data_IF_805748394401
#
_entry.id   IF_805748394401
#
_cell.length_a   1.000
_cell.length_b   1.000
_cell.length_c   1.000
_cell.angle_alpha   90.00
_cell.angle_beta   90.00
_cell.angle_gamma   90.00
#
_symmetry.space_group_name_H-M   'P 1'
#
loop_
_entity.id
_entity.type
_entity.pdbx_description
1 polymer ?
#
# COMPACT_ATOMS: atom_id res chain seq x y z
N UNK A 1 21.51 -31.26 0.49
CA UNK A 1 20.56 -31.79 0.90
C UNK A 1 19.86 -31.83 -0.53
N UNK A 2 19.36 -32.88 -0.73
CA UNK A 2 19.01 -32.99 -1.96
C UNK A 2 17.27 -32.97 -1.95
N UNK A 3 17.14 -32.12 -2.29
CA UNK A 3 16.11 -31.63 -2.96
C UNK A 3 14.88 -32.79 -3.72
N UNK A 4 14.10 -33.62 -2.91
CA UNK A 4 13.02 -34.38 -3.83
C UNK A 4 12.14 -33.67 -5.03
N UNK A 5 12.10 -34.41 -5.91
CA UNK A 5 11.90 -34.14 -7.23
C UNK A 5 10.43 -33.70 -6.72
N UNK A 6 9.57 -33.94 -5.67
CA UNK A 6 8.18 -33.51 -5.34
C UNK A 6 7.92 -32.42 -4.75
N UNK A 7 9.32 -32.00 -4.04
CA UNK A 7 9.13 -30.79 -3.50
C UNK A 7 9.75 -29.68 -4.29
N UNK A 8 10.48 -29.88 -5.70
CA UNK A 8 10.88 -29.00 -6.54
C UNK A 8 9.46 -28.82 -7.46
N UNK A 9 8.52 -29.93 -7.99
CA UNK A 9 7.51 -29.56 -8.50
C UNK A 9 6.44 -28.53 -7.68
N UNK A 10 6.30 -28.78 -6.73
CA UNK A 10 5.50 -27.77 -5.64
C UNK A 10 6.18 -26.01 -5.24
N UNK A 11 7.26 -26.45 -4.89
CA UNK A 11 7.89 -24.85 -4.83
C UNK A 11 7.59 -24.42 -6.60
N UNK A 12 7.70 -24.63 -7.61
CA UNK A 12 7.64 -24.54 -9.36
C UNK A 12 5.88 -24.27 -9.28
N UNK A 13 4.81 -24.58 -8.62
CA UNK A 13 3.86 -24.39 -8.87
C UNK A 13 3.50 -23.37 -8.15
N UNK A 14 3.76 -23.10 -6.98
CA UNK A 14 3.89 -22.06 -6.10
C UNK A 14 3.99 -21.02 -6.57
N UNK A 15 5.22 -20.69 -7.62
CA UNK A 15 5.93 -19.33 -7.80
C UNK A 15 5.36 -19.03 -9.20
N UNK A 16 4.80 -20.40 -10.14
CA UNK A 16 3.85 -19.84 -10.93
C UNK A 16 2.52 -19.44 -10.58
N UNK A 17 1.80 -19.89 -9.74
CA UNK A 17 0.69 -19.77 -8.98
C UNK A 17 0.68 -17.97 -8.67
N UNK A 18 2.27 -17.36 -7.99
CA UNK A 18 2.32 -16.18 -7.16
C UNK A 18 2.80 -15.67 -8.43
N UNK A 19 3.30 -15.54 -9.84
CA UNK A 19 3.77 -14.95 -10.95
C UNK A 19 2.41 -14.41 -11.83
N UNK A 20 1.16 -15.73 -11.96
CA UNK A 20 -0.17 -15.85 -12.47
C UNK A 20 -0.80 -14.83 -11.95
N UNK A 21 -0.73 -14.88 -10.72
CA UNK A 21 -1.51 -13.73 -9.78
C UNK A 21 -1.23 -12.21 -9.68
N UNK A 22 0.12 -11.92 -9.96
CA UNK A 22 0.74 -10.88 -9.72
C UNK A 22 0.87 -10.24 -11.32
N UNK A 23 0.41 -10.83 -12.51
CA UNK A 23 0.15 -10.41 -13.61
C UNK A 23 -1.52 -10.34 -13.89
N UNK A 24 -2.17 -10.89 -12.93
CA UNK A 24 -3.82 -11.01 -13.16
C UNK A 24 -4.23 -9.68 -12.32
N UNK A 25 -3.33 -9.07 -11.28
CA UNK A 25 -3.11 -7.98 -10.54
C UNK A 25 -3.23 -6.43 -11.55
N UNK A 26 -4.35 -5.37 -11.43
CA UNK A 26 -4.46 -3.96 -11.65
C UNK A 26 -3.03 -3.69 -12.33
N UNK A 27 -2.65 -2.89 -13.29
CA UNK A 27 -1.37 -2.29 -13.38
C UNK A 27 -1.20 -1.03 -12.61
N UNK A 28 -0.81 0.01 -11.96
CA UNK A 28 -0.66 0.82 -11.15
C UNK A 28 -2.17 0.72 -9.25
N UNK A 29 -2.20 -0.67 -9.33
CA UNK A 29 -3.24 -0.47 -8.57
C UNK A 29 -2.87 0.00 -6.82
N UNK A 30 -1.77 -0.54 -6.59
CA UNK A 30 -1.24 -0.39 -4.64
C UNK A 30 0.64 0.27 -4.93
N UNK A 31 0.41 1.43 -4.17
CA UNK A 31 1.66 1.84 -3.37
C UNK A 31 2.22 1.50 -2.13
N UNK A 32 1.32 1.31 -1.05
CA UNK A 32 1.14 0.29 -0.13
C UNK A 32 0.18 -0.84 -0.99
N UNK A 33 0.46 -2.07 -0.29
CA UNK A 33 -0.69 -2.99 -0.68
C UNK A 33 -1.40 -2.89 0.42
N UNK A 34 -3.10 -3.59 0.17
CA UNK A 34 -4.57 -2.97 0.98
C UNK A 34 -3.91 -3.90 3.00
N UNK A 35 -2.99 -4.78 2.89
CA UNK A 35 -2.65 -5.06 3.90
C UNK A 35 -1.93 -4.14 5.36
N UNK A 36 -1.02 -3.40 4.10
CA UNK A 36 -0.20 -2.06 5.61
C UNK A 36 -1.17 -1.06 4.89
N UNK A 37 -2.11 -0.54 4.39
CA UNK A 37 -3.46 0.51 4.77
C UNK A 37 -3.94 0.08 5.78
N UNK A 38 -4.30 -0.67 5.79
CA UNK A 38 -5.18 -1.51 6.88
C UNK A 38 -4.61 -1.48 8.35
N UNK A 39 -3.30 -2.14 8.04
CA UNK A 39 -2.23 -1.67 9.41
C UNK A 39 -1.87 -0.12 9.78
N UNK A 40 -1.55 0.63 9.46
CA UNK A 40 -1.96 2.41 9.33
C UNK A 40 -3.22 2.55 9.93
N UNK A 41 -4.53 1.97 9.47
CA UNK A 41 -5.43 1.96 10.16
C UNK A 41 -5.87 1.65 11.10
N UNK A 42 -5.59 0.68 11.94
CA UNK A 42 -5.27 0.03 13.02
C UNK A 42 -4.24 0.68 13.71
N UNK A 43 -2.95 0.88 13.08
CA UNK A 43 -2.04 2.16 14.10
C UNK A 43 -3.06 3.58 14.72
N UNK A 44 -3.51 3.88 14.00
CA UNK A 44 -4.13 5.48 13.79
C UNK A 44 -5.06 4.97 15.01
N UNK A 45 -6.03 3.99 14.82
CA UNK A 45 -6.92 3.49 16.03
C UNK A 45 -6.48 3.31 17.19
N UNK A 46 -5.32 2.62 17.39
CA UNK A 46 -4.13 2.74 18.87
C UNK A 46 -3.77 3.65 19.32
N UNK A 47 -3.40 4.68 18.34
CA UNK A 47 -2.23 6.12 18.98
C UNK A 47 -3.31 7.25 18.51
N UNK A 48 -5.08 7.25 18.17
CA UNK A 48 -5.66 8.86 18.35
C UNK A 48 -5.28 9.66 18.82
N UNK A 49 -4.91 9.68 20.07
CA UNK A 49 -4.85 10.87 20.82
C UNK A 49 -3.97 11.52 20.38
N UNK A 50 -2.76 11.25 19.82
CA UNK A 50 -1.92 12.23 18.16
C UNK A 50 -2.23 13.09 17.62
N UNK A 51 -3.90 12.96 17.23
CA UNK A 51 -4.56 13.64 16.32
C UNK A 51 -5.44 14.64 17.35
N UNK A 52 -5.52 16.00 16.46
CA UNK A 52 -6.41 16.85 16.98
C UNK A 52 -8.04 16.20 17.11
N UNK A 53 -8.42 16.80 18.47
CA UNK A 53 -10.11 16.44 19.19
C UNK A 53 -10.66 15.75 18.11
N UNK A 54 -11.36 16.92 16.88
CA UNK A 54 -12.56 16.53 16.05
C UNK A 54 -11.86 15.47 15.29
N UNK A 55 -10.40 15.39 14.76
CA UNK A 55 -10.28 14.45 13.33
C UNK A 55 -10.37 13.09 14.34
N UNK A 56 -9.91 12.95 15.68
CA UNK A 56 -9.72 11.65 16.67
C UNK A 56 -11.52 11.55 16.60
N UNK A 57 -12.33 12.45 16.83
CA UNK A 57 -13.69 11.72 17.48
C UNK A 57 -14.47 11.26 16.15
N UNK A 58 -14.11 11.58 14.85
CA UNK A 58 -14.77 11.20 13.49
C UNK A 58 -14.47 9.91 13.43
N UNK A 59 -13.00 9.41 13.38
CA UNK A 59 -11.99 8.40 13.44
C UNK A 59 -12.20 7.17 14.38
N UNK A 60 -12.32 7.61 15.40
CA UNK A 60 -13.15 6.36 16.54
C UNK A 60 -14.48 6.34 16.61
N UNK A 61 -15.32 7.69 16.02
CA UNK A 61 -16.94 7.03 15.91
C UNK A 61 -16.97 6.02 14.44
N UNK A 62 -16.06 6.09 13.64
CA UNK A 62 -16.72 5.45 12.55
C UNK A 62 -15.43 4.97 11.45
N UNK A 63 -15.09 3.44 12.56
CA UNK A 63 -14.34 3.05 11.95
C UNK A 63 -13.74 2.30 10.71
N UNK A 64 -14.74 1.84 10.90
CA UNK A 64 -15.45 1.23 9.26
C UNK A 64 -14.92 2.43 8.23
N UNK A 65 -15.49 3.16 8.43
CA UNK A 65 -15.58 4.42 6.96
C UNK A 65 -14.25 5.09 6.91
N UNK A 66 -13.34 5.13 7.91
CA UNK A 66 -12.16 5.24 8.08
C UNK A 66 -11.21 4.41 7.24
N UNK A 67 -11.19 3.38 7.53
CA UNK A 67 -10.67 2.17 6.90
C UNK A 67 -10.80 1.95 5.76
N UNK A 68 -12.43 2.06 5.24
CA UNK A 68 -13.08 1.88 3.94
C UNK A 68 -12.25 3.32 2.98
N UNK A 69 -11.77 4.29 3.34
CA UNK A 69 -11.20 5.36 3.14
C UNK A 69 -9.75 4.70 2.44
N UNK A 70 -8.96 4.44 3.56
CA UNK A 70 -7.78 3.91 3.57
C UNK A 70 -7.19 3.14 2.49
N UNK A 71 -8.96 2.80 1.60
CA UNK A 71 -8.77 1.61 0.44
C UNK A 71 -8.95 1.90 -0.12
N UNK A 72 -10.01 3.13 -0.68
CA UNK A 72 -10.62 3.32 -1.76
C UNK A 72 -10.32 4.27 -3.00
N UNK A 73 -8.92 4.84 -2.70
CA UNK A 73 -7.98 5.74 -4.21
C UNK A 73 -7.24 4.52 -4.76
N UNK A 74 -7.39 3.30 -4.22
CA UNK A 74 -6.95 2.40 -5.16
C UNK A 74 -7.88 1.24 -5.61
N UNK A 75 -9.30 1.77 -5.80
CA UNK A 75 -10.57 0.82 -6.57
C UNK A 75 -10.38 1.69 -7.61
N UNK A 76 -9.91 2.97 -8.45
CA UNK A 76 -9.51 3.09 -9.65
C UNK A 76 -8.54 2.72 -10.35
N UNK A 77 -8.75 1.47 -10.85
CA UNK A 77 -7.82 0.42 -11.72
C UNK A 77 -7.09 1.35 -12.63
N UNK A 78 -6.26 0.86 -13.50
CA UNK A 78 -5.80 1.70 -15.07
C UNK A 78 -5.83 3.25 -15.57
N UNK A 79 -5.63 3.87 -14.27
CA UNK A 79 -5.70 5.25 -14.56
C UNK A 79 -4.73 5.90 -14.83
N UNK A 80 -3.05 5.00 -15.00
CA UNK A 80 -2.32 5.12 -15.19
C UNK A 80 -1.27 6.03 -14.13
N UNK A 81 -0.39 6.36 -14.43
CA UNK A 81 1.08 7.32 -13.75
C UNK A 81 1.28 8.31 -13.65
N UNK A 82 0.35 9.01 -14.32
CA UNK A 82 0.83 10.68 -14.58
C UNK A 82 -0.09 11.55 -13.34
N UNK A 83 0.75 12.14 -12.83
CA UNK A 83 -0.72 13.36 -11.87
C UNK A 83 -1.40 14.38 -12.55
N UNK A 84 -2.62 13.89 -12.66
CA UNK A 84 -3.68 14.64 -13.51
C UNK A 84 -4.72 15.15 -12.90
N UNK A 85 -5.85 16.25 -12.46
CA UNK A 85 -6.96 16.52 -12.20
C UNK A 85 -7.97 15.50 -12.13
N UNK A 86 -8.49 15.28 -10.75
CA UNK A 86 -9.74 13.98 -10.84
C UNK A 86 -8.91 12.67 -10.82
N UNK A 87 -6.95 12.70 -11.07
CA UNK A 87 -6.92 11.33 -10.86
C UNK A 87 -7.19 11.06 -9.40
N UNK A 88 -7.21 9.59 -8.86
CA UNK A 88 -7.94 9.10 -7.20
C UNK A 88 -6.37 9.20 -6.64
N UNK A 89 -5.18 9.51 -6.91
CA UNK A 89 -4.05 9.34 -5.60
C UNK A 89 -3.47 11.07 -6.30
N UNK A 90 -4.42 11.85 -6.26
CA UNK A 90 -4.13 13.53 -6.28
C UNK A 90 -4.69 14.29 -5.00
N UNK A 91 -3.68 15.12 -4.40
CA UNK A 91 -4.32 15.46 -3.31
C UNK A 91 -5.58 17.06 -3.20
N UNK A 92 -5.98 17.27 -4.39
CA UNK A 92 -6.81 17.82 -5.24
C UNK A 92 -7.88 17.17 -4.68
N UNK A 93 -7.78 16.03 -5.06
CA UNK A 93 -9.09 14.92 -5.02
C UNK A 93 -9.27 14.07 -3.77
N UNK A 94 -8.23 14.61 -2.92
CA UNK A 94 -8.71 13.99 -1.40
C UNK A 94 -9.07 15.41 -0.61
N UNK A 95 -8.28 16.69 -0.86
CA UNK A 95 -8.52 17.73 -0.34
C UNK A 95 -10.44 17.96 -0.35
N UNK A 96 -10.49 18.27 -1.59
CA UNK A 96 -12.11 18.20 -2.05
C UNK A 96 -12.99 17.57 -2.27
N UNK A 97 -12.50 16.10 -1.79
CA UNK A 97 -13.08 14.98 -1.06
C UNK A 97 -13.31 15.24 0.62
N UNK A 98 -12.57 15.55 1.26
CA UNK A 98 -12.58 15.64 2.46
C UNK A 98 -13.86 17.61 2.87
N UNK A 99 -13.51 17.92 2.21
CA UNK A 99 -13.71 19.78 2.31
C UNK A 99 -15.82 19.51 1.42
N UNK A 100 -16.18 18.42 0.94
CA UNK A 100 -17.48 18.67 0.10
C UNK A 100 -18.53 17.59 0.86
N UNK A 101 -17.56 16.87 1.87
CA UNK A 101 -18.53 15.98 2.50
C UNK A 101 -19.01 16.13 4.12
N UNK A 102 -20.40 15.68 4.24
CA UNK A 102 -20.93 16.61 5.73
C UNK A 102 -21.27 15.31 6.48
N UNK A 103 -20.98 15.35 7.31
CA UNK A 103 -21.33 14.58 8.93
C UNK A 103 -20.16 13.80 8.95
N UNK A 104 -20.32 13.27 10.58
CA UNK A 104 -18.99 12.44 11.02
C UNK A 104 -18.05 11.43 10.43
N UNK A 105 -19.41 10.60 9.69
CA UNK A 105 -19.11 9.49 9.22
C UNK A 105 -18.09 9.76 7.21
N UNK A 106 -18.39 10.62 7.14
CA UNK A 106 -18.19 10.51 5.78
C UNK A 106 -17.11 11.47 5.90
N UNK A 107 -16.41 12.53 6.75
CA UNK A 107 -15.78 13.08 7.24
C UNK A 107 -14.30 12.10 7.66
N UNK A 108 -14.72 10.74 8.47
CA UNK A 108 -14.12 9.76 8.83
C UNK A 108 -13.52 9.10 7.48
N UNK A 109 -14.22 8.79 6.46
CA UNK A 109 -14.06 8.39 5.23
C UNK A 109 -12.79 9.08 4.84
N UNK A 110 -13.38 10.47 4.18
CA UNK A 110 -12.24 11.63 3.96
C UNK A 110 -10.82 11.59 4.21
N UNK A 111 -10.77 11.75 5.78
CA UNK A 111 -9.84 11.62 6.44
C UNK A 111 -9.19 10.30 6.32
N UNK A 112 -9.05 9.29 5.86
CA UNK A 112 -8.81 7.76 5.68
C UNK A 112 -8.41 7.95 4.12
N UNK A 113 -9.10 7.85 3.55
CA UNK A 113 -8.74 8.59 1.75
C UNK A 113 -6.94 9.39 1.89
N UNK A 114 -7.53 10.36 2.64
CA UNK A 114 -6.03 11.60 2.89
C UNK A 114 -5.11 10.65 3.57
N UNK A 115 -4.82 9.66 4.43
CA UNK A 115 -4.35 8.89 5.06
C UNK A 115 -3.58 7.62 4.40
N UNK A 116 -4.30 7.48 3.18
CA UNK A 116 -3.90 6.36 2.10
C UNK A 116 -2.80 6.91 1.36
N UNK A 117 -3.14 8.38 0.82
CA UNK A 117 -2.49 9.15 0.24
C UNK A 117 -1.43 9.64 0.95
N UNK A 118 -1.18 9.65 2.27
CA UNK A 118 0.10 10.32 3.01
C UNK A 118 1.28 9.13 2.63
N UNK A 119 0.59 7.85 3.05
CA UNK A 119 1.33 6.59 3.25
C UNK A 119 2.03 6.44 1.97
N UNK A 120 1.30 6.59 0.70
CA UNK A 120 2.09 6.11 -0.43
C UNK A 120 2.90 6.90 -0.84
N UNK A 121 3.32 8.41 -0.04
CA UNK A 121 4.48 9.15 -0.54
C UNK A 121 5.75 8.48 -0.30
N UNK A 122 5.70 7.78 1.06
CA UNK A 122 6.88 7.31 1.10
C UNK A 122 7.21 5.70 0.55
N UNK A 123 6.03 5.13 -0.11
CA UNK A 123 6.28 3.81 -1.03
C UNK A 123 6.86 4.17 -2.20
N UNK A 124 5.88 5.40 -3.01
CA UNK A 124 6.22 5.32 -4.30
C UNK A 124 7.41 6.24 -4.66
N UNK A 125 8.04 7.26 -3.53
CA UNK A 125 8.86 7.91 -3.94
C UNK A 125 10.03 7.51 -3.47
N UNK A 126 10.40 6.29 -2.38
CA UNK A 126 11.58 6.12 -1.83
C UNK A 126 11.31 4.24 -1.48
N UNK A 127 10.60 3.55 -1.37
CA UNK A 127 10.51 2.26 -0.86
C UNK A 127 10.68 1.58 -1.96
N UNK A 128 9.59 1.50 -3.14
CA UNK A 128 9.22 0.93 -3.81
C UNK A 128 10.41 0.78 -5.08
N UNK A 129 10.79 2.18 -5.45
CA UNK A 129 11.84 2.36 -6.31
C UNK A 129 13.05 2.06 -5.61
N UNK A 130 13.47 1.89 -4.60
CA UNK A 130 14.86 1.66 -3.82
C UNK A 130 14.61 -0.19 -4.18
N UNK A 131 13.55 -0.55 -3.54
CA UNK A 131 13.29 -2.12 -3.85
C UNK A 131 13.40 -2.77 -5.45
N UNK A 132 13.01 -1.66 -6.28
CA UNK A 132 13.21 -2.41 -7.54
C UNK A 132 14.85 -2.65 -7.98
N UNK A 133 15.37 -1.73 -7.06
CA UNK A 133 17.15 -1.85 -7.92
C UNK A 133 17.63 -3.02 -7.64
N UNK A 134 16.52 -3.94 -6.36
CA UNK A 134 17.24 -5.35 -5.85
C UNK A 134 16.37 -6.51 -6.58
N UNK A 135 14.87 -5.67 -6.74
CA UNK A 135 14.31 -6.95 -7.20
C UNK A 135 14.60 -7.51 -8.82
N UNK A 136 14.45 -8.89 -8.79
CA UNK A 136 14.65 -9.05 -10.76
C UNK A 136 13.32 -8.57 -11.12
N UNK A 137 13.70 -8.40 -12.47
CA UNK A 137 12.64 -7.86 -13.60
C UNK A 137 12.36 -6.55 -13.58
N UNK A 138 11.32 -6.24 -14.33
CA UNK A 138 11.57 -4.55 -14.87
C UNK A 138 9.50 -4.33 -15.03
N UNK A 139 9.59 -2.88 -14.58
CA UNK A 139 8.07 -2.62 -14.65
C UNK A 139 7.19 -3.04 -13.51
N UNK A 140 5.50 -3.33 -13.97
CA UNK A 140 4.65 -3.86 -13.12
C UNK A 140 4.65 -4.94 -12.29
N UNK A 141 5.56 -6.08 -13.03
CA UNK A 141 5.64 -7.26 -11.82
C UNK A 141 6.43 -6.83 -10.46
N UNK A 142 7.35 -6.16 -10.81
CA UNK A 142 8.19 -5.99 -9.57
C UNK A 142 7.85 -5.27 -8.70
N UNK A 143 6.91 -4.19 -9.55
CA UNK A 143 6.60 -3.34 -8.38
C UNK A 143 4.88 -3.70 -7.38
N UNK A 144 4.42 -4.49 -7.86
CA UNK A 144 3.05 -5.18 -7.17
C UNK A 144 4.21 -6.47 -6.51
N UNK A 145 5.03 -7.19 -7.57
CA UNK A 145 5.30 -8.17 -6.37
C UNK A 145 6.18 -7.55 -5.13
N UNK A 146 6.57 -6.34 -5.09
CA UNK A 146 7.64 -5.74 -3.64
C UNK A 146 6.47 -4.89 -2.59
N UNK A 147 5.26 -4.54 -3.25
CA UNK A 147 4.11 -4.70 -2.21
C UNK A 147 3.81 -5.53 -2.05
N UNK A 148 3.06 -6.53 -2.54
CA UNK A 148 3.06 -7.78 -2.24
C UNK A 148 3.40 -8.65 -1.03
N UNK A 149 5.19 -8.70 -1.43
CA UNK A 149 5.76 -8.79 -0.15
C UNK A 149 6.23 -7.67 1.24
N UNK A 150 5.92 -6.83 1.20
CA UNK A 150 5.55 -5.37 2.40
C UNK A 150 4.24 -6.17 3.07
N UNK A 151 3.17 -6.28 2.58
CA UNK A 151 1.69 -6.80 2.72
C UNK A 151 2.00 -8.10 3.53
N UNK A 152 2.82 -9.07 2.93
CA UNK A 152 2.95 -10.31 3.74
C UNK A 152 4.05 -10.32 5.60
N UNK A 153 4.47 -9.02 5.53
CA UNK A 153 4.74 -9.17 6.54
C UNK A 153 4.07 -7.95 7.82
N UNK A 154 2.84 -8.00 7.44
CA UNK A 154 1.57 -7.19 8.26
C UNK A 154 1.00 -8.04 8.62
N UNK A 155 0.18 -8.30 9.70
CA UNK A 155 -1.14 -8.37 10.20
C UNK A 155 -2.05 -7.76 9.79
N UNK A 156 -2.95 -8.38 9.13
CA UNK A 156 -4.46 -7.62 8.60
C UNK A 156 -5.38 -8.88 8.18
N UNK A 157 -6.57 -8.32 8.71
CA UNK A 157 -7.74 -9.24 8.39
C UNK A 157 -8.56 -8.98 7.04
N UNK A 158 -8.27 -9.58 5.88
CA UNK A 158 -8.93 -9.59 4.25
C UNK A 158 -10.14 -9.70 4.46
N UNK A 159 -10.89 -10.55 5.20
CA UNK A 159 -11.97 -11.20 5.41
C UNK A 159 -12.57 -10.49 5.54
N UNK A 160 -12.59 -8.77 7.13
CA UNK A 160 -13.19 -7.93 6.97
C UNK A 160 -12.87 -6.61 6.41
N UNK A 161 -11.95 -6.54 5.68
CA UNK A 161 -11.64 -5.89 4.86
C UNK A 161 -12.08 -5.76 3.89
N UNK A 162 -12.97 -6.78 3.17
CA UNK A 162 -13.94 -7.14 1.52
C UNK A 162 -15.30 -7.14 2.39
N UNK A 163 -15.26 -7.28 3.30
CA UNK A 163 -16.97 -6.72 4.15
C UNK A 163 -17.35 -5.42 3.92
N UNK A 164 -15.96 -4.30 4.01
CA UNK A 164 -16.07 -2.93 4.04
C UNK A 164 -16.86 -2.18 2.96
N UNK A 165 -16.34 -3.23 1.78
CA UNK A 165 -17.01 -3.45 0.18
C UNK A 165 -18.07 -3.48 0.23
N UNK A 166 -18.59 -3.73 0.96
CA UNK A 166 -20.36 -4.66 0.50
C UNK A 166 -21.44 -4.28 1.66
N UNK A 167 -20.70 -3.33 2.59
CA UNK A 167 -21.68 -2.50 3.61
C UNK A 167 -22.62 -1.62 2.83
N UNK A 168 -23.40 -1.00 3.41
CA UNK A 168 -24.89 -0.55 2.98
C UNK A 168 -24.07 1.15 3.26
N UNK A 169 -23.30 1.31 4.24
CA UNK A 169 -22.39 2.72 4.68
C UNK A 169 -21.61 3.32 3.07
N UNK A 170 -20.97 1.98 2.27
CA UNK A 170 -19.75 2.46 1.67
C UNK A 170 -20.66 2.90 0.26
N UNK A 171 -22.13 3.21 0.09
CA UNK A 171 -22.65 3.73 -1.27
C UNK A 171 -22.68 5.06 -0.95
N UNK A 172 -22.51 5.61 -0.13
CA UNK A 172 -22.51 7.41 -0.20
C UNK A 172 -21.21 7.69 0.06
N UNK A 173 -20.00 6.75 0.44
CA UNK A 173 -18.86 6.84 0.53
C UNK A 173 -18.25 7.30 -1.17
N UNK A 174 -19.02 5.79 -1.98
CA UNK A 174 -18.83 5.89 -3.23
C UNK A 174 -19.41 6.90 -4.31
N UNK A 175 -19.99 7.65 -3.78
CA UNK A 175 -20.91 8.59 -4.39
C UNK A 175 -20.04 9.53 -4.37
N UNK A 176 -19.61 9.92 -3.14
CA UNK A 176 -18.58 11.44 -2.97
C UNK A 176 -17.35 10.88 -3.16
N UNK A 177 -16.94 10.13 -3.75
CA UNK A 177 -15.76 9.77 -3.91
C UNK A 177 -15.83 9.76 -6.23
N UNK A 178 -16.94 8.91 -6.06
CA UNK A 178 -17.42 9.37 -8.11
C UNK A 178 -17.32 10.57 -8.30
N UNK A 179 -17.54 11.67 -7.67
CA UNK A 179 -17.89 13.07 -7.55
C UNK A 179 -16.75 13.77 -7.99
N UNK A 180 -15.79 13.38 -7.13
CA UNK A 180 -14.44 14.05 -6.35
C UNK A 180 -13.32 14.04 -7.97
N UNK A 181 -14.18 12.31 -8.02
CA UNK A 181 -12.90 11.73 -8.91
C UNK A 181 -13.37 12.18 -10.59
N UNK A 182 -12.80 11.71 -11.42
CA UNK A 182 -12.63 12.17 -13.08
C UNK A 182 -13.06 10.61 -13.27
N UNK A 183 -14.58 10.07 -14.02
CA UNK A 183 -14.60 9.21 -14.42
C UNK A 183 -13.71 8.67 -16.00
N UNK A 184 -13.33 6.82 -15.25
CA UNK A 184 -12.55 6.67 -16.44
C UNK A 184 -13.63 5.71 -17.68
N UNK A 185 -13.09 4.94 -18.54
CA UNK A 185 -13.61 4.48 -19.48
C UNK A 185 -14.64 2.90 -18.88
N UNK A 186 -13.70 2.43 -17.85
CA UNK A 186 -14.83 1.52 -16.82
C UNK A 186 -15.34 1.72 -15.50
N UNK A 187 -16.42 1.15 -15.73
CA UNK A 187 -17.43 1.76 -14.93
C UNK A 187 -16.93 1.57 -13.49
N UNK A 188 -17.76 2.45 -12.40
CA UNK A 188 -16.73 2.22 -10.75
C UNK A 188 -17.35 0.88 -10.48
N UNK A 189 -18.47 0.55 -10.53
CA UNK A 189 -18.76 -0.95 -9.99
C UNK A 189 -18.13 -1.82 -10.12
N UNK A 190 -17.83 -2.12 -11.71
CA UNK A 190 -16.37 -3.21 -12.01
C UNK A 190 -15.07 -2.96 -11.41
N UNK A 191 -15.05 -1.87 -11.59
CA UNK A 191 -13.42 -1.66 -10.58
C UNK A 191 -13.74 -1.66 -9.23
N UNK A 192 -14.25 -1.32 -8.62
CA UNK A 192 -14.61 -2.37 -7.05
C UNK A 192 -14.48 -3.40 -6.58
N UNK A 193 -15.48 -4.42 -7.86
CA UNK A 193 -15.30 -5.88 -8.02
C UNK A 193 -14.08 -6.49 -8.09
N UNK A 194 -13.64 -5.85 -8.68
CA UNK A 194 -11.65 -6.56 -9.58
C UNK A 194 -11.44 -6.28 -8.00
N UNK A 195 -11.33 -4.81 -7.63
CA UNK A 195 -10.68 -4.95 -6.12
C UNK A 195 -10.76 -5.19 -4.99
N UNK A 196 -12.12 -5.23 -4.83
CA UNK A 196 -12.47 -6.25 -4.05
C UNK A 196 -12.42 -7.70 -4.06
N UNK A 197 -12.19 -8.80 -5.28
CA UNK A 197 -11.63 -9.72 -5.49
C UNK A 197 -10.11 -10.51 -5.30
N UNK A 198 -9.77 -9.31 -5.59
CA UNK A 198 -7.96 -9.21 -5.52
C UNK A 198 -7.50 -8.77 -4.36
N UNK A 199 -8.18 -8.25 -3.13
CA UNK A 199 -8.06 -8.14 -1.67
C UNK A 199 -8.02 -9.76 -1.12
N UNK A 200 -9.43 -10.17 -1.32
CA UNK A 200 -9.36 -11.62 -1.27
C UNK A 200 -8.26 -12.87 -1.31
N UNK A 201 -8.05 -12.50 -2.99
CA UNK A 201 -6.93 -13.43 -3.39
C UNK A 201 -5.88 -12.87 -1.88
N UNK A 202 -5.36 -11.49 -2.11
CA UNK A 202 -4.16 -11.10 -1.21
C UNK A 202 -4.24 -11.89 0.07
N UNK A 203 -5.38 -11.94 0.78
CA UNK A 203 -5.21 -12.05 2.11
C UNK A 203 -5.33 -13.88 1.78
N UNK A 204 -5.39 -14.61 1.11
CA UNK A 204 -4.91 -16.23 1.21
C UNK A 204 -4.54 -16.99 1.73
N UNK A 205 -3.74 -17.72 2.49
CA UNK A 205 -3.42 -18.48 2.68
C UNK A 205 -2.10 -19.10 1.79
N UNK A 206 -2.88 -19.71 0.53
CA UNK A 206 -2.02 -20.16 -0.79
C UNK A 206 -1.36 -18.93 -1.18
N UNK A 207 -1.84 -17.70 -1.38
CA UNK A 207 -0.95 -16.53 -2.17
C UNK A 207 0.32 -16.12 -1.18
N UNK A 208 -0.20 -16.47 0.40
CA UNK A 208 1.06 -15.85 1.62
C UNK A 208 1.88 -16.90 1.47
N UNK A 209 1.57 -18.45 1.35
CA UNK A 209 2.74 -19.22 1.03
C UNK A 209 3.68 -19.06 -0.32
N UNK A 210 2.83 -18.89 -1.18
CA UNK A 210 3.48 -18.52 -2.94
C UNK A 210 4.40 -17.18 -2.89
N UNK A 211 3.67 -16.35 -1.92
CA UNK A 211 5.15 -15.40 -1.94
C UNK A 211 6.41 -15.49 -1.21
N UNK A 212 5.77 -15.87 0.32
CA UNK A 212 6.66 -16.44 0.93
C UNK A 212 7.82 -17.70 -0.05
N UNK A 213 7.49 -18.57 -0.40
CA UNK A 213 8.19 -19.25 -1.59
C UNK A 213 9.04 -18.51 -2.35
N UNK A 214 8.18 -17.59 -2.93
CA UNK A 214 9.12 -16.60 -4.33
C UNK A 214 9.96 -15.54 -3.38
N UNK A 215 10.01 -14.88 -2.12
CA UNK A 215 10.49 -14.42 -1.64
C UNK A 215 11.87 -14.84 -0.87
N UNK A 216 11.95 -16.46 -0.74
CA UNK A 216 13.28 -17.50 -0.81
C UNK A 216 13.85 -17.84 -1.80
N UNK A 217 13.17 -17.47 -2.92
CA UNK A 217 13.84 -18.00 -4.16
C UNK A 217 14.58 -16.57 -4.69
N UNK A 218 14.15 -15.29 -4.70
CA UNK A 218 14.89 -14.37 -4.83
C UNK A 218 16.14 -13.77 -4.20
N UNK A 219 16.78 -13.34 -4.78
CA UNK A 219 18.06 -13.02 -4.15
C UNK A 219 18.24 -11.60 -2.93
N UNK A 220 17.00 -11.19 -2.63
CA UNK A 220 17.12 -10.07 -1.41
C UNK A 220 14.93 -10.23 -1.27
N UNK A 221 15.60 -11.06 -0.24
CA UNK A 221 14.00 -10.86 0.78
C UNK A 221 13.99 -9.33 1.36
N UNK A 222 12.64 -8.79 0.60
CA UNK A 222 12.00 -7.86 1.70
C UNK A 222 11.79 -8.62 2.98
N UNK A 223 12.28 -8.18 4.69
CA UNK A 223 12.28 -7.92 5.67
C UNK A 223 11.74 -7.05 6.67
N UNK A 224 11.65 -7.20 7.93
CA UNK A 224 10.45 -6.48 8.72
C UNK A 224 11.68 -5.19 9.05
N UNK A 225 12.71 -5.32 9.17
CA UNK A 225 14.25 -4.54 9.57
C UNK A 225 14.24 -3.34 8.39
N UNK A 226 13.79 -3.96 6.77
CA UNK A 226 13.99 -2.95 5.86
C UNK A 226 13.59 -2.05 5.47
N UNK A 227 11.68 -2.63 5.80
CA UNK A 227 10.55 -2.28 5.92
C UNK A 227 9.93 -0.88 7.02
N UNK A 228 10.46 -1.64 8.33
CA UNK A 228 10.12 -0.61 9.54
C UNK A 228 10.03 0.43 9.70
N UNK A 229 11.34 0.93 9.14
CA UNK A 229 11.38 2.23 9.00
C UNK A 229 10.73 3.38 8.18
N UNK A 230 10.32 2.61 7.11
CA UNK A 230 9.88 3.30 5.91
C UNK A 230 7.99 3.24 6.94
N UNK A 231 7.65 2.29 7.19
CA UNK A 231 6.16 2.35 7.74
C UNK A 231 6.28 3.63 8.97
N UNK A 232 7.40 3.81 9.75
CA UNK A 232 7.69 4.74 10.83
C UNK A 232 7.06 5.87 9.67
N UNK A 233 8.12 6.17 8.61
CA UNK A 233 8.10 7.59 7.96
C UNK A 233 6.62 7.79 7.38
N UNK A 234 5.53 6.74 7.14
CA UNK A 234 4.31 6.69 6.20
C UNK A 234 3.57 7.00 7.63
N UNK A 235 3.63 6.56 8.60
CA UNK A 235 2.90 7.05 9.49
C UNK A 235 3.56 8.63 10.39
N UNK A 236 4.25 8.98 10.22
CA UNK A 236 4.52 10.01 10.07
C UNK A 236 3.87 11.48 9.19
N UNK A 237 4.17 11.06 8.29
CA UNK A 237 3.27 11.61 6.89
C UNK A 237 2.29 11.68 6.97
N UNK A 238 0.97 9.96 7.93
CA UNK A 238 -0.25 10.52 7.91
C UNK A 238 -0.95 11.55 9.55
N UNK A 239 -0.06 11.23 10.38
CA UNK A 239 0.08 11.71 11.40
C UNK A 239 -0.23 13.77 10.97
N UNK A 240 0.91 13.64 10.43
CA UNK A 240 1.13 15.25 10.22
C UNK A 240 -0.37 15.80 9.21
N UNK A 241 -0.41 14.85 7.93
CA UNK A 241 -1.57 15.41 7.21
C UNK A 241 -3.22 15.18 7.93
N UNK A 242 -3.27 14.26 8.59
CA UNK A 242 -4.38 14.26 9.77
C UNK A 242 -4.61 15.30 11.22
N UNK A 243 -3.32 15.98 10.63
CA UNK A 243 -3.08 16.74 12.00
C UNK A 243 -3.84 18.18 11.16
N UNK A 244 -3.46 18.61 10.12
CA UNK A 244 -3.60 19.40 9.57
C UNK A 244 -4.00 19.30 8.06
N UNK A 245 -4.84 18.76 7.43
CA UNK A 245 -5.14 18.58 5.72
C UNK A 245 -4.46 19.25 5.23
N UNK A 246 -4.76 20.48 5.26
CA UNK A 246 -4.75 21.76 4.43
C UNK A 246 -3.36 22.41 4.95
N UNK A 247 -2.77 22.66 5.77
CA UNK A 247 -1.54 23.26 5.99
C UNK A 247 -0.35 22.04 5.93
N UNK A 248 -0.52 20.81 5.73
CA UNK A 248 0.41 20.09 5.62
C UNK A 248 1.33 20.22 4.55
N UNK A 249 2.50 19.94 4.29
CA UNK A 249 3.29 20.45 3.48
C UNK A 249 3.52 18.83 2.68
N UNK A 250 3.28 17.76 3.67
CA UNK A 250 3.12 16.60 2.54
C UNK A 250 2.22 16.58 1.70
N UNK A 251 1.40 17.64 1.55
CA UNK A 251 0.42 17.75 0.69
C UNK A 251 0.92 18.05 -1.24
N UNK A 252 2.25 18.21 -0.81
CA UNK A 252 2.78 19.21 -1.99
C UNK A 252 3.94 18.14 -2.59
N UNK A 253 4.13 16.61 -2.32
CA UNK A 253 4.59 15.74 -2.58
C UNK A 253 3.89 14.77 -3.28
N UNK A 254 4.42 13.85 -4.49
CA UNK A 254 3.48 13.48 -5.11
C UNK A 254 2.99 12.09 -5.36
N UNK A 255 2.25 11.45 -4.34
CA UNK A 255 1.50 10.44 -3.99
C UNK A 255 1.92 8.84 -4.84
N UNK A 256 2.17 9.48 -6.31
CA UNK A 256 1.81 8.72 -7.15
C UNK A 256 3.65 8.15 -7.64
N UNK A 257 4.43 9.07 -7.02
CA UNK A 257 5.85 8.91 -7.38
C UNK A 257 6.18 8.80 -9.00
N UNK A 258 5.46 9.50 -9.91
CA UNK A 258 5.78 9.44 -10.84
C UNK A 258 7.33 9.60 -11.38
N UNK A 259 8.30 10.29 -11.11
CA UNK A 259 9.43 10.67 -11.03
C UNK A 259 10.40 9.66 -10.92
N UNK A 260 9.96 9.39 -9.60
CA UNK A 260 10.89 8.08 -9.06
C UNK A 260 10.89 6.97 -9.36
N UNK A 261 9.70 6.48 -9.86
CA UNK A 261 9.15 5.63 -10.24
C UNK A 261 9.85 4.81 -12.05
N UNK A 262 9.65 6.26 -12.37
CA UNK A 262 10.44 6.03 -13.58
C UNK A 262 11.84 6.08 -14.00
N UNK A 263 12.27 6.58 -13.04
CA UNK A 263 13.60 6.38 -12.66
C UNK A 263 14.43 5.04 -12.40
N UNK A 264 13.55 4.27 -11.21
CA UNK A 264 13.80 3.20 -11.08
C UNK A 264 13.58 2.01 -11.92
N UNK A 265 12.74 2.07 -13.16
CA UNK A 265 12.13 1.53 -13.99
C UNK A 265 13.67 1.61 -15.09
N UNK A 266 13.90 3.07 -15.22
CA UNK A 266 15.28 3.60 -16.35
C UNK A 266 16.29 2.45 -15.83
N UNK A 267 16.76 2.59 -14.48
CA UNK A 267 17.74 1.94 -14.03
C UNK A 267 17.79 0.65 -14.19
N UNK A 268 16.79 0.09 -13.93
CA UNK A 268 16.47 -1.68 -13.97
C UNK A 268 17.09 -2.02 -15.53
N UNK A 269 16.11 -1.14 -16.55
CA UNK A 269 16.27 -1.42 -17.69
C UNK A 269 17.64 -2.30 -18.46
N UNK A 270 17.23 -3.31 -19.33
CA UNK A 270 18.53 -4.00 -19.93
C UNK A 270 19.70 -4.70 -18.92
N UNK A 271 19.26 -5.23 -17.09
CA UNK A 271 20.17 -5.67 -15.85
C UNK A 271 19.75 -7.35 -16.49
N UNK A 272 20.58 -7.78 -16.09
CA UNK A 272 20.53 -8.83 -16.10
C UNK A 272 20.36 -9.65 -14.73
N UNK A 273 19.86 -10.55 -14.20
CA UNK A 273 19.40 -11.25 -13.12
C UNK A 273 20.19 -11.94 -12.04
N UNK A 274 21.72 -11.43 -12.84
CA UNK A 274 22.88 -11.75 -12.01
C UNK A 274 23.46 -10.23 -11.35
N UNK A 275 22.77 -9.22 -12.56
CA UNK A 275 23.47 -7.73 -11.92
C UNK A 275 22.64 -7.13 -10.19
N UNK A 276 21.39 -8.12 -10.09
CA UNK A 276 20.42 -7.91 -9.00
C UNK A 276 20.82 -8.41 -7.96
N UNK A 277 21.84 -8.83 -7.72
CA UNK A 277 22.93 -9.24 -6.64
C UNK A 277 23.66 -8.58 -5.92
N UNK A 278 24.06 -7.69 -6.65
CA UNK A 278 25.00 -6.09 -5.82
C UNK A 278 23.49 -4.97 -6.33
N UNK A 279 23.14 -4.88 -5.05
CA UNK A 279 21.98 -3.84 -5.07
C UNK A 279 22.73 -2.20 -5.29
N UNK A 280 22.27 -1.38 -6.14
CA UNK A 280 22.21 -0.43 -6.01
C UNK A 280 22.55 0.44 -4.54
N UNK A 281 23.58 1.07 -4.07
CA UNK A 281 23.18 2.14 -3.00
C UNK A 281 21.95 2.64 -3.53
N UNK A 282 21.28 2.96 -1.94
CA UNK A 282 20.18 3.89 -2.05
C UNK A 282 19.77 5.16 -3.09
N UNK A 283 19.63 4.90 -4.08
CA UNK A 283 19.23 6.46 -4.84
C UNK A 283 17.53 6.90 -4.42
N UNK A 284 17.11 6.62 -3.82
CA UNK A 284 15.58 7.41 -3.13
C UNK A 284 16.13 7.24 -2.01
N UNK A 285 16.11 8.43 -1.46
CA UNK A 285 16.48 8.59 0.23
C UNK A 285 15.37 9.32 0.27
N UNK A 286 14.75 9.48 1.89
CA UNK A 286 13.60 10.26 2.28
C UNK A 286 13.63 11.53 1.92
N UNK A 287 12.22 12.23 1.42
CA UNK A 287 12.28 13.46 1.24
C UNK A 287 12.43 14.52 2.32
N UNK A 288 13.01 15.53 2.39
CA UNK A 288 13.60 16.33 3.12
C UNK A 288 12.21 16.47 4.12
N UNK A 289 10.97 16.89 3.60
CA UNK A 289 9.54 16.96 3.95
C UNK A 289 9.46 15.93 5.18
N UNK A 290 9.39 14.92 4.47
CA UNK A 290 9.05 13.45 5.54
C UNK A 290 10.42 13.34 6.30
N UNK A 291 11.59 13.55 6.38
CA UNK A 291 12.38 13.53 6.94
C UNK A 291 12.81 14.21 8.34
N UNK A 292 12.37 15.52 7.89
CA UNK A 292 11.91 16.87 9.27
C UNK A 292 10.62 16.71 10.40
N UNK A 293 9.95 15.29 9.55
CA UNK A 293 8.97 15.07 10.37
C UNK A 293 9.03 15.23 11.82
N UNK A 294 8.53 15.28 13.08
CA UNK A 294 8.38 15.33 13.92
C UNK A 294 8.61 14.00 14.37
N UNK A 295 9.06 13.37 15.00
CA UNK A 295 9.36 11.79 15.44
C UNK A 295 7.69 11.32 16.44
N UNK A 296 7.64 9.63 16.06
CA UNK A 296 6.68 9.16 16.91
C UNK A 296 7.13 9.36 18.28
N UNK A 297 5.95 9.11 19.42
CA UNK A 297 6.25 9.31 20.90
C UNK A 297 6.65 7.36 21.06
N UNK A 298 7.74 7.18 21.55
CA UNK A 298 8.46 5.98 22.00
C UNK A 298 7.59 4.95 22.47
N UNK A 299 5.94 5.43 22.87
CA UNK A 299 5.22 4.04 23.01
C UNK A 299 3.71 4.37 21.77
N UNK A 300 4.50 4.61 21.14
CA UNK A 300 3.73 4.96 19.45
C UNK A 300 4.31 3.92 18.56
N UNK A 301 5.76 4.48 18.67
CA UNK A 301 6.91 3.40 17.34
C UNK A 301 6.63 2.20 17.66
N UNK A 302 6.23 1.30 18.31
CA UNK A 302 5.82 -0.16 17.66
C UNK A 302 4.59 -0.11 16.90
N UNK A 303 5.64 0.15 15.55
CA UNK A 303 4.59 0.03 14.58
C UNK A 303 4.17 -1.27 13.96
N UNK A 304 3.18 -1.58 13.71
CA UNK A 304 2.63 -2.16 13.06
C UNK A 304 3.02 -4.19 13.30
N UNK A 305 2.04 -5.51 14.22
CA UNK A 305 2.68 -6.12 14.63
C UNK A 305 3.71 -6.81 13.18
N UNK A 306 4.97 -6.26 12.84
CA UNK A 306 5.77 -7.14 11.72
C UNK A 306 6.00 -8.13 12.31
N UNK A 307 5.55 -9.29 11.46
CA UNK A 307 5.69 -10.81 11.42
C UNK A 307 6.78 -11.08 11.09
N UNK A 308 8.14 -11.78 11.81
CA UNK A 308 9.41 -12.05 11.45
C UNK A 308 9.29 -13.55 10.91
N UNK A 309 8.05 -13.92 10.92
CA UNK A 309 8.12 -15.55 10.22
C UNK A 309 8.81 -15.30 9.22
N UNK A 310 9.95 -15.58 8.75
CA UNK A 310 10.59 -16.68 7.63
C UNK A 310 9.82 -17.97 7.81
N UNK A 311 8.48 -18.25 7.35
CA UNK A 311 8.16 -19.56 7.29
C UNK A 311 9.14 -20.97 6.83
N UNK A 312 9.41 -21.49 7.87
CA UNK A 312 10.79 -22.24 7.72
C UNK A 312 9.87 -23.21 6.56
N UNK A 313 11.00 -23.44 5.41
CA UNK A 313 10.42 -24.46 4.46
C UNK A 313 10.07 -25.39 4.53
N UNK A 314 10.08 -26.10 5.52
CA UNK A 314 9.65 -27.22 6.39
C UNK A 314 8.63 -27.58 6.25
N UNK A 315 7.53 -26.35 6.61
CA UNK A 315 5.83 -26.40 6.38
C UNK A 315 5.49 -25.99 5.06
N UNK A 316 6.41 -25.40 4.34
CA UNK A 316 6.03 -25.04 2.85
C UNK A 316 6.40 -26.34 1.75
N UNK A 317 6.81 -27.31 2.14
CA UNK A 317 7.31 -28.35 1.55
C UNK A 317 6.55 -29.91 2.15
#
# INVERSE_FOLDING_TARGET
MTFSLHSFRRIASLCAVAVAALALLPDHAFAWGPGIHIATANWVFANVALLPALAARHIVAHKDAFTYGCLSADIFIGKGCAVRPGHSHNWETGLKLLDSVHGPRLKAYALGYLSHLAADIVAHNNYVPAMMSTTPGSGKLSHVYIEAQADRLVRWDSRNAVRLFTSRHAHDADTSLCTATRAGKMPFKLKKQVFKRSMALCGGSTWRTSLSVCGFVTPQTQDAASLAPMLNASLRAVVDVLSDPFGSRITTLDPIGEHPLSDAKALCRGRTPLAFRNPFPLQFPLHSIVADLPELPASAAQCCELSNRRAPLAEAV
#
